data_IF_539761653424
#
_entry.id   IF_539761653424
#
_cell.length_a   1.000
_cell.length_b   1.000
_cell.length_c   1.000
_cell.angle_alpha   90.00
_cell.angle_beta   90.00
_cell.angle_gamma   90.00
#
_symmetry.space_group_name_H-M   'P 1'
#
loop_
_entity.id
_entity.type
_entity.pdbx_description
1 polymer ?
#
# COMPACT_ATOMS: atom_id res chain seq x y z
N UNK A 1 -16.66 57.86 -47.36
CA UNK A 1 -16.14 59.03 -47.31
C UNK A 1 -15.97 60.09 -46.34
N UNK A 2 -14.40 59.89 -45.74
CA UNK A 2 -14.50 61.39 -45.03
C UNK A 2 -14.62 60.56 -43.57
N UNK A 3 -13.36 59.89 -42.57
CA UNK A 3 -12.73 60.84 -42.45
C UNK A 3 -12.76 61.96 -41.38
N UNK A 4 -12.19 61.75 -39.70
CA UNK A 4 -11.48 62.53 -38.76
C UNK A 4 -11.64 62.40 -37.57
N UNK A 5 -10.98 61.64 -36.80
CA UNK A 5 -9.60 62.01 -36.28
C UNK A 5 -9.92 63.23 -35.18
N UNK A 6 -9.62 62.93 -33.96
CA UNK A 6 -8.81 63.72 -32.90
C UNK A 6 -8.16 63.25 -31.35
N UNK A 7 -7.42 63.00 -30.95
CA UNK A 7 -6.46 63.70 -30.61
C UNK A 7 -6.40 63.32 -29.20
N UNK A 8 -5.03 62.19 -29.03
CA UNK A 8 -4.13 62.67 -27.70
C UNK A 8 -4.33 63.06 -26.29
N UNK A 9 -4.18 62.61 -25.52
CA UNK A 9 -3.10 63.22 -24.22
C UNK A 9 -2.98 61.48 -23.68
N UNK A 10 -1.62 61.60 -23.46
CA UNK A 10 -0.99 60.82 -22.88
C UNK A 10 -0.64 60.96 -21.38
N UNK A 11 -0.89 60.38 -20.36
CA UNK A 11 -0.74 60.11 -18.91
C UNK A 11 0.22 59.05 -18.63
N UNK A 12 1.50 59.10 -18.43
CA UNK A 12 2.23 58.27 -17.78
C UNK A 12 2.23 58.01 -16.48
N UNK A 13 2.10 57.06 -15.71
CA UNK A 13 2.18 57.01 -14.13
C UNK A 13 3.14 55.87 -13.74
N UNK A 14 4.13 55.89 -13.68
CA UNK A 14 4.97 55.43 -13.14
C UNK A 14 5.50 54.64 -11.44
N UNK A 15 5.02 53.68 -11.22
CA UNK A 15 4.67 53.36 -9.70
C UNK A 15 6.06 52.55 -9.59
N UNK A 16 6.92 52.63 -8.90
CA UNK A 16 7.97 51.98 -8.64
C UNK A 16 7.82 51.29 -7.01
N UNK A 17 7.42 50.31 -7.33
CA UNK A 17 6.59 49.73 -6.42
C UNK A 17 8.23 48.54 -5.58
N UNK A 18 9.15 49.06 -4.38
CA UNK A 18 10.14 48.44 -4.01
C UNK A 18 10.07 47.29 -3.60
N UNK A 19 10.38 46.04 -3.46
CA UNK A 19 10.71 45.38 -3.46
C UNK A 19 11.70 44.81 -2.48
N UNK A 20 11.01 44.55 -1.05
CA UNK A 20 11.95 44.70 0.03
C UNK A 20 11.93 42.79 0.35
N UNK A 21 12.99 42.49 -0.14
CA UNK A 21 13.87 41.03 0.19
C UNK A 21 14.15 40.89 1.62
N UNK A 22 13.67 40.34 2.37
CA UNK A 22 13.82 39.96 3.56
C UNK A 22 14.85 38.65 3.71
N UNK A 23 16.14 38.89 2.85
CA UNK A 23 17.02 37.12 3.30
C UNK A 23 17.15 36.91 4.93
N UNK A 24 16.52 35.95 4.49
CA UNK A 24 17.20 35.32 6.32
C UNK A 24 18.34 34.20 5.82
N UNK A 25 19.53 34.76 6.31
CA UNK A 25 20.37 33.83 6.18
C UNK A 25 20.75 33.10 7.69
N UNK A 26 20.18 32.09 7.54
CA UNK A 26 20.62 31.13 8.71
C UNK A 26 22.39 30.74 8.00
N UNK A 27 23.35 31.17 9.19
CA UNK A 27 24.65 30.68 9.08
C UNK A 27 24.71 29.56 9.49
N UNK A 28 25.26 28.04 8.35
CA UNK A 28 25.22 26.93 8.83
C UNK A 28 26.93 26.84 9.53
N UNK A 29 26.75 26.54 10.64
CA UNK A 29 27.94 26.34 11.44
C UNK A 29 28.77 25.16 10.95
N UNK A 30 29.65 25.26 10.04
CA UNK A 30 30.55 23.84 10.09
C UNK A 30 31.09 23.46 10.61
N UNK A 31 30.61 22.14 11.46
CA UNK A 31 31.44 21.45 12.84
C UNK A 31 32.07 20.58 11.51
N UNK A 32 33.03 20.25 12.03
CA UNK A 32 34.32 19.59 11.55
C UNK A 32 33.64 18.38 11.91
N UNK A 33 33.74 17.04 10.66
CA UNK A 33 32.97 15.55 10.68
C UNK A 33 34.10 15.02 11.74
N UNK A 34 33.14 14.87 12.89
CA UNK A 34 33.61 13.52 13.61
C UNK A 34 33.52 12.31 12.89
N UNK A 35 35.00 11.87 12.78
CA UNK A 35 35.16 10.51 11.90
C UNK A 35 34.72 9.42 13.10
N UNK A 36 33.62 9.01 13.88
CA UNK A 36 32.49 8.26 13.73
C UNK A 36 32.46 7.37 12.84
N UNK A 37 32.37 6.45 12.38
CA UNK A 37 31.63 5.51 12.09
C UNK A 37 29.89 5.12 12.77
N UNK A 38 29.26 6.17 12.66
CA UNK A 38 28.01 6.00 12.61
C UNK A 38 27.25 5.17 12.02
N UNK A 39 27.61 3.54 12.37
CA UNK A 39 26.91 2.65 12.15
C UNK A 39 25.19 2.88 12.09
N UNK A 40 24.87 3.64 11.53
CA UNK A 40 23.56 3.88 11.55
C UNK A 40 22.82 2.46 10.80
N UNK A 41 22.23 1.91 11.77
CA UNK A 41 21.21 0.85 11.30
C UNK A 41 19.76 1.49 11.11
N UNK A 42 20.34 1.53 9.15
CA UNK A 42 18.87 1.60 8.76
C UNK A 42 17.82 0.89 9.18
N UNK A 43 17.28 0.96 10.52
CA UNK A 43 16.03 0.03 10.66
C UNK A 43 14.99 0.30 9.61
N UNK A 44 14.96 -0.28 8.76
CA UNK A 44 13.43 -0.42 8.28
C UNK A 44 12.52 -1.55 9.07
N UNK A 45 11.71 -0.50 9.30
CA UNK A 45 10.74 -0.94 10.32
C UNK A 45 9.05 -0.52 9.67
N UNK A 46 8.36 -1.46 9.66
CA UNK A 46 6.40 -1.37 9.51
C UNK A 46 6.17 -1.42 10.46
N UNK A 47 4.53 -0.96 10.81
CA UNK A 47 3.59 -0.96 11.77
C UNK A 47 2.75 -2.27 10.92
N UNK A 48 2.40 -3.25 11.93
CA UNK A 48 1.35 -3.59 11.37
C UNK A 48 0.09 -3.45 11.59
N UNK A 49 -1.04 -4.23 11.56
CA UNK A 49 -2.45 -3.72 11.90
C UNK A 49 -2.68 -3.64 12.86
N UNK A 50 -2.21 -4.31 14.00
CA UNK A 50 -1.84 -4.27 15.58
C UNK A 50 -1.24 -2.55 16.15
N UNK A 51 -0.78 -2.22 14.96
CA UNK A 51 0.16 -1.28 15.66
C UNK A 51 1.94 -1.76 15.93
N UNK A 52 2.21 -2.79 16.40
CA UNK A 52 3.80 -2.90 16.66
C UNK A 52 4.51 -2.52 15.66
N UNK A 53 5.69 -2.00 15.94
CA UNK A 53 6.39 -1.87 15.10
C UNK A 53 7.29 -3.09 14.49
N UNK A 54 7.50 -3.43 13.80
CA UNK A 54 8.42 -5.22 12.93
C UNK A 54 9.47 -4.10 12.30
N UNK A 55 10.89 -4.93 13.08
CA UNK A 55 11.74 -4.82 12.46
C UNK A 55 11.51 -5.45 10.97
N UNK A 56 12.04 -5.03 9.82
CA UNK A 56 12.39 -5.76 8.43
C UNK A 56 13.28 -5.76 7.74
N UNK A 57 13.69 -6.85 7.07
CA UNK A 57 14.46 -6.65 5.98
C UNK A 57 14.33 -5.95 4.72
N UNK A 58 15.23 -5.51 4.37
CA UNK A 58 14.95 -4.45 2.79
C UNK A 58 13.76 -3.82 2.91
N UNK A 59 12.86 -3.78 2.27
CA UNK A 59 11.82 -2.75 2.04
C UNK A 59 10.26 -3.02 1.87
N UNK A 60 9.21 -3.03 2.15
CA UNK A 60 8.15 -3.49 2.45
C UNK A 60 7.85 -2.93 0.99
N UNK A 61 7.12 -4.17 -0.06
CA UNK A 61 6.48 -4.13 -1.18
C UNK A 61 5.28 -3.90 -1.19
N UNK A 62 4.46 -2.76 -1.85
CA UNK A 62 3.12 -2.42 -1.59
C UNK A 62 2.45 -2.55 -2.73
N UNK A 63 1.24 -2.90 -2.74
CA UNK A 63 0.45 -3.50 -3.63
C UNK A 63 -0.62 -2.81 -3.80
N UNK A 64 -1.53 -2.43 -5.17
CA UNK A 64 -2.92 -1.51 -5.05
C UNK A 64 -4.08 -2.70 -4.28
N UNK A 65 -4.86 -3.22 -3.50
CA UNK A 65 -5.94 -3.71 -2.95
C UNK A 65 -7.01 -3.07 -4.21
N UNK A 66 -7.60 -3.86 -4.92
CA UNK A 66 -8.72 -3.50 -5.77
C UNK A 66 -9.82 -4.47 -6.23
N UNK A 67 -11.10 -3.81 -5.30
CA UNK A 67 -12.25 -4.57 -5.10
C UNK A 67 -12.84 -3.98 -6.75
N UNK A 68 -14.12 -5.22 -6.76
CA UNK A 68 -14.87 -5.26 -8.27
C UNK A 68 -14.36 -5.10 -9.30
N UNK A 69 -13.01 -5.46 -9.81
CA UNK A 69 -11.88 -5.43 -10.43
C UNK A 69 -11.38 -3.95 -11.02
N UNK A 70 -12.06 -2.98 -10.43
CA UNK A 70 -11.62 -1.70 -10.89
C UNK A 70 -11.46 -0.39 -9.99
N UNK A 71 -12.46 -0.82 -8.44
CA UNK A 71 -12.07 0.00 -7.47
C UNK A 71 -11.21 0.13 -6.59
N UNK A 72 -10.63 0.90 -6.39
CA UNK A 72 -9.53 1.25 -5.18
C UNK A 72 -10.22 0.83 -3.88
N UNK A 73 -9.41 -0.16 -3.32
CA UNK A 73 -10.24 -0.15 -2.12
C UNK A 73 -9.38 -0.36 -0.57
N UNK A 74 -7.88 -0.29 -1.30
CA UNK A 74 -6.56 0.39 -0.15
C UNK A 74 -5.37 -0.32 -0.92
N UNK A 75 -4.65 -1.54 0.31
CA UNK A 75 -2.85 -1.41 -0.50
C UNK A 75 -3.04 -3.08 0.23
N UNK A 76 -1.77 -3.83 -0.09
CA UNK A 76 -1.81 -4.44 0.31
C UNK A 76 0.21 -4.49 0.53
N UNK A 77 0.73 -4.57 1.67
CA UNK A 77 1.95 -4.20 1.86
C UNK A 77 2.39 -6.19 2.16
N UNK A 78 3.75 -6.17 1.91
CA UNK A 78 4.66 -7.19 1.96
C UNK A 78 5.68 -7.05 2.07
N UNK A 79 6.32 -7.73 3.25
CA UNK A 79 7.66 -7.69 4.07
C UNK A 79 8.00 -8.93 4.66
N UNK A 80 9.50 -8.94 5.24
CA UNK A 80 9.68 -10.25 5.52
C UNK A 80 10.89 -9.64 6.78
N UNK A 81 10.89 -9.92 7.96
CA UNK A 81 11.87 -10.56 8.97
C UNK A 81 12.97 -11.47 9.17
N UNK A 82 13.78 -11.94 9.98
CA UNK A 82 14.92 -12.70 9.31
C UNK A 82 14.08 -14.37 9.80
N UNK A 83 12.76 -14.36 10.46
CA UNK A 83 11.72 -15.45 10.48
C UNK A 83 10.64 -16.00 9.68
N UNK A 84 9.98 -14.76 9.45
CA UNK A 84 8.79 -14.58 9.45
C UNK A 84 8.54 -13.67 7.54
N UNK A 85 7.35 -14.20 7.26
CA UNK A 85 6.87 -12.72 6.39
C UNK A 85 5.35 -12.22 6.75
N UNK A 86 5.69 -11.00 6.30
CA UNK A 86 4.11 -10.56 6.60
C UNK A 86 3.13 -9.83 5.44
N UNK A 87 1.86 -10.03 5.41
CA UNK A 87 0.99 -9.62 4.47
C UNK A 87 0.19 -8.76 4.68
N UNK A 88 0.21 -7.83 5.40
CA UNK A 88 -0.77 -6.59 6.03
C UNK A 88 -1.81 -6.23 4.51
N UNK A 89 -3.23 -6.22 4.82
CA UNK A 89 -4.44 -5.58 4.19
C UNK A 89 -4.46 -3.98 5.10
N UNK A 90 -4.81 -3.30 4.28
CA UNK A 90 -5.17 -1.89 4.43
C UNK A 90 -6.46 -1.73 3.46
N UNK A 91 -7.39 -1.46 4.25
CA UNK A 91 -8.53 -0.29 3.77
C UNK A 91 -8.30 0.96 3.46
N UNK A 92 -8.71 1.24 2.73
CA UNK A 92 -9.03 2.92 2.20
C UNK A 92 -10.76 3.48 2.41
N UNK A 93 -10.86 4.80 2.87
CA UNK A 93 -11.84 5.30 3.25
C UNK A 93 -12.71 4.84 3.60
N UNK A 94 -14.38 4.64 3.32
CA UNK A 94 -15.05 3.60 3.67
C UNK A 94 -15.24 2.27 4.08
N UNK A 95 -13.98 2.13 3.09
CA UNK A 95 -13.73 -0.03 3.19
C UNK A 95 -13.31 -0.33 3.77
N UNK A 96 -14.35 -1.11 4.33
CA UNK A 96 -13.72 -2.37 5.98
C UNK A 96 -13.60 -3.86 5.38
N UNK A 97 -12.55 -4.19 6.05
CA UNK A 97 -12.17 -6.00 5.79
C UNK A 97 -13.75 -6.89 6.57
N UNK A 98 -14.03 -7.86 5.81
CA UNK A 98 -15.32 -8.71 6.29
C UNK A 98 -14.06 -9.91 6.48
N UNK A 99 -13.39 -10.20 5.47
CA UNK A 99 -12.73 -11.91 5.37
C UNK A 99 -11.43 -11.28 4.67
N UNK A 100 -10.43 -12.13 4.66
CA UNK A 100 -9.36 -12.21 3.81
C UNK A 100 -8.97 -13.75 3.38
N UNK A 101 -7.84 -13.63 2.62
CA UNK A 101 -7.58 -15.53 1.97
C UNK A 101 -6.65 -15.00 1.56
N UNK A 102 -5.41 -15.79 1.84
CA UNK A 102 -3.96 -15.83 1.74
C UNK A 102 -3.30 -16.78 1.64
N UNK A 103 -2.60 -17.02 -0.47
CA UNK A 103 -2.21 -18.39 -0.64
C UNK A 103 -0.49 -17.42 -0.99
N UNK A 104 0.19 -18.36 -0.50
CA UNK A 104 1.95 -17.88 -0.62
C UNK A 104 2.60 -19.01 -1.63
N UNK A 105 2.91 -19.13 -2.57
CA UNK A 105 3.31 -20.77 -3.68
C UNK A 105 4.74 -20.18 -3.72
N UNK A 106 5.93 -21.27 -3.55
CA UNK A 106 6.82 -21.23 -3.98
C UNK A 106 6.89 -20.80 -5.91
N UNK A 107 7.53 -19.31 -5.84
CA UNK A 107 8.09 -18.87 -7.82
C UNK A 107 9.05 -19.64 -8.00
N UNK A 108 9.08 -20.95 -8.65
CA UNK A 108 10.37 -21.87 -9.33
C UNK A 108 10.08 -21.26 -10.74
N UNK A 109 9.13 -20.51 -11.11
CA UNK A 109 9.26 -20.12 -12.75
C UNK A 109 9.60 -18.41 -13.41
N UNK A 110 9.14 -17.88 -12.19
CA UNK A 110 9.14 -16.42 -11.89
C UNK A 110 7.66 -16.08 -12.68
N UNK A 111 7.21 -16.55 -12.85
CA UNK A 111 5.81 -16.31 -13.07
C UNK A 111 4.33 -16.64 -11.68
N UNK A 112 3.91 -15.34 -11.62
CA UNK A 112 3.08 -15.81 -10.81
C UNK A 112 1.58 -15.70 -11.86
N UNK A 113 1.48 -15.88 -12.87
CA UNK A 113 0.73 -16.23 -13.67
C UNK A 113 -0.83 -17.32 -13.49
N UNK A 114 -1.93 -16.23 -13.27
CA UNK A 114 -3.11 -17.79 -14.12
C UNK A 114 -3.28 -18.91 -13.97
N UNK A 115 -2.33 -19.55 -13.87
CA UNK A 115 -2.77 -20.94 -14.47
C UNK A 115 -2.03 -22.02 -13.17
N UNK A 116 -1.42 -21.83 -12.21
CA UNK A 116 -1.77 -21.42 -10.76
C UNK A 116 -2.85 -21.30 -9.92
N UNK A 117 -3.41 -19.85 -10.38
CA UNK A 117 -4.76 -19.19 -9.67
C UNK A 117 -5.74 -20.48 -10.34
N UNK A 118 -5.92 -21.22 -11.21
CA UNK A 118 -7.17 -21.46 -11.16
C UNK A 118 -7.60 -22.51 -10.07
N UNK A 119 -6.51 -22.94 -9.16
CA UNK A 119 -6.60 -23.69 -7.99
C UNK A 119 -7.08 -22.72 -6.74
N UNK A 120 -7.46 -21.46 -7.02
CA UNK A 120 -7.45 -20.41 -5.77
C UNK A 120 -9.09 -20.29 -5.75
N UNK A 121 -9.74 -21.74 -5.91
CA UNK A 121 -11.30 -21.40 -5.51
C UNK A 121 -11.47 -21.20 -4.24
N UNK A 122 -12.57 -20.77 -3.62
CA UNK A 122 -12.59 -19.86 -2.52
C UNK A 122 -12.82 -21.42 -1.50
N UNK A 123 -12.27 -21.53 -0.25
CA UNK A 123 -11.90 -22.79 0.34
C UNK A 123 -10.66 -23.29 0.29
N UNK A 124 -9.88 -23.15 -0.84
CA UNK A 124 -8.70 -23.92 -1.03
C UNK A 124 -7.57 -23.41 -0.33
N UNK A 125 -7.55 -21.79 -0.09
CA UNK A 125 -6.56 -21.05 0.61
C UNK A 125 -6.00 -21.27 2.01
N UNK A 126 -4.72 -21.27 1.85
CA UNK A 126 -4.44 -22.40 3.21
C UNK A 126 -4.11 -21.01 4.64
N UNK A 127 -4.43 -19.78 4.17
CA UNK A 127 -4.53 -19.16 5.21
C UNK A 127 -5.83 -18.14 4.84
N UNK A 128 -6.42 -17.95 6.35
CA UNK A 128 -8.06 -17.30 6.32
C UNK A 128 -8.23 -16.90 7.32
N UNK A 129 -9.06 -15.73 7.50
CA UNK A 129 -9.62 -14.64 8.90
C UNK A 129 -11.13 -14.22 8.22
N UNK A 130 -12.15 -14.41 8.84
CA UNK A 130 -13.08 -13.95 8.80
C UNK A 130 -13.33 -12.87 10.12
N UNK A 131 -13.58 -11.88 9.97
CA UNK A 131 -13.88 -10.93 11.15
C UNK A 131 -15.03 -11.24 11.65
N UNK A 132 -16.00 -10.90 13.00
CA UNK A 132 -17.20 -10.74 13.13
C UNK A 132 -17.42 -9.65 13.80
N UNK A 133 -18.57 -8.65 13.78
CA UNK A 133 -19.00 -7.40 14.24
C UNK A 133 -19.66 -7.99 15.54
N UNK A 134 -19.74 -6.54 16.69
CA UNK A 134 -20.97 -6.22 17.36
C UNK A 134 -21.73 -5.94 17.15
N UNK A 135 -22.76 -5.57 17.88
CA UNK A 135 -24.59 -5.34 17.96
C UNK A 135 -24.29 -4.07 16.80
N UNK A 136 -23.41 -3.33 16.91
CA UNK A 136 -23.39 -2.26 16.33
C UNK A 136 -23.14 -2.29 14.83
N UNK A 137 -23.40 -3.34 14.30
CA UNK A 137 -22.85 -3.70 12.61
C UNK A 137 -21.85 -3.75 12.19
N UNK A 138 -21.32 -4.10 11.21
CA UNK A 138 -20.02 -4.09 10.18
C UNK A 138 -19.61 -2.89 10.51
N UNK A 139 -20.42 -1.87 10.48
CA UNK A 139 -20.36 -0.44 10.49
C UNK A 139 -19.77 0.58 11.81
N UNK A 140 -20.30 0.21 12.53
CA UNK A 140 -20.11 0.39 13.85
C UNK A 140 -19.01 0.57 14.78
N UNK A 141 -19.15 1.15 16.38
CA UNK A 141 -17.71 1.44 16.67
C UNK A 141 -17.36 -0.08 16.57
N UNK A 142 -17.62 -1.19 17.26
CA UNK A 142 -17.66 -2.50 17.47
C UNK A 142 -17.36 -3.35 16.00
N UNK A 143 -17.29 -2.59 14.93
CA UNK A 143 -17.34 -2.98 13.71
C UNK A 143 -16.19 -3.73 13.06
N UNK A 144 -16.22 -4.00 11.67
CA UNK A 144 -15.11 -4.85 11.16
C UNK A 144 -13.90 -3.60 10.84
N UNK A 145 -12.64 -4.65 10.69
CA UNK A 145 -11.30 -3.72 10.90
C UNK A 145 -11.14 -3.13 9.70
N UNK A 146 -10.06 -1.99 9.52
CA UNK A 146 -9.74 -1.42 8.12
C UNK A 146 -8.01 -2.23 7.68
N UNK A 147 -7.24 -3.18 8.45
CA UNK A 147 -6.16 -3.96 8.66
C UNK A 147 -6.23 -4.69 9.21
N UNK A 148 -5.81 -5.89 8.43
CA UNK A 148 -5.21 -7.47 8.89
C UNK A 148 -3.82 -7.70 8.70
N UNK A 149 -3.31 -8.49 9.15
CA UNK A 149 -1.81 -8.73 9.36
C UNK A 149 -1.81 -10.28 9.34
N UNK A 150 -1.63 -10.97 8.13
CA UNK A 150 -0.76 -12.17 8.41
C UNK A 150 0.49 -12.30 8.90
N UNK A 151 1.25 -13.07 9.67
CA UNK A 151 2.52 -13.53 10.05
C UNK A 151 2.30 -14.89 10.12
N UNK A 152 3.20 -14.99 8.89
CA UNK A 152 4.09 -16.66 8.41
C UNK A 152 5.42 -16.87 8.45
N UNK A 153 5.59 -17.94 9.23
CA UNK A 153 6.47 -18.33 9.73
C UNK A 153 7.07 -18.84 8.53
N UNK A 154 8.39 -18.37 8.00
CA UNK A 154 9.36 -18.81 6.77
C UNK A 154 9.44 -20.57 6.46
N UNK A 155 9.25 -21.12 7.69
CA UNK A 155 9.18 -22.56 7.64
C UNK A 155 8.24 -23.10 7.36
N UNK A 156 7.13 -22.20 7.05
CA UNK A 156 6.19 -22.65 6.83
C UNK A 156 5.98 -22.79 5.37
N UNK A 157 6.72 -22.06 4.75
CA UNK A 157 6.73 -21.56 3.24
C UNK A 157 7.55 -22.17 2.39
N UNK A 158 8.57 -23.08 3.05
CA UNK A 158 9.29 -24.25 2.38
C UNK A 158 10.75 -23.67 1.89
N UNK A 159 11.34 -23.84 1.02
CA UNK A 159 12.74 -23.60 1.02
C UNK A 159 12.95 -22.47 -0.07
N UNK A 160 11.83 -22.03 -0.92
CA UNK A 160 11.92 -21.14 -1.61
C UNK A 160 12.16 -19.61 -1.25
N UNK A 161 12.75 -18.49 -2.14
CA UNK A 161 13.48 -17.54 -2.28
C UNK A 161 12.61 -16.62 -2.52
N UNK A 162 11.63 -17.00 -3.15
CA UNK A 162 10.87 -15.77 -4.40
C UNK A 162 9.37 -16.84 -4.26
N UNK A 163 8.35 -15.87 -3.68
CA UNK A 163 7.06 -16.36 -3.82
C UNK A 163 6.13 -14.92 -4.70
N UNK A 164 5.06 -16.43 -5.12
CA UNK A 164 3.69 -15.70 -5.92
C UNK A 164 2.87 -16.02 -4.30
N UNK A 165 2.72 -14.24 -4.08
CA UNK A 165 1.39 -14.12 -3.45
C UNK A 165 0.39 -13.63 -3.68
N UNK A 166 -1.21 -14.23 -3.30
CA UNK A 166 -2.20 -14.00 -3.73
C UNK A 166 -3.24 -13.64 -2.91
N UNK A 167 -3.51 -11.98 -2.71
CA UNK A 167 -4.33 -12.09 -1.78
C UNK A 167 -5.14 -11.49 -1.91
N UNK A 168 -6.45 -12.06 -1.48
CA UNK A 168 -7.68 -12.21 -1.54
C UNK A 168 -8.91 -11.31 -0.47
N UNK A 169 -9.60 -10.59 -0.61
CA UNK A 169 -10.54 -10.02 0.44
C UNK A 169 -11.74 -9.75 0.00
N UNK A 170 -12.68 -10.32 1.02
CA UNK A 170 -14.06 -9.99 1.24
C UNK A 170 -14.18 -8.45 1.99
N UNK A 171 -14.53 -7.17 1.21
CA UNK A 171 -14.82 -6.21 1.66
C UNK A 171 -16.09 -5.04 1.87
N UNK A 172 -16.34 -4.72 2.72
CA UNK A 172 -17.70 -3.59 2.67
C UNK A 172 -17.62 -2.39 3.18
N UNK A 173 -18.24 -1.89 2.03
CA UNK A 173 -18.21 -0.08 2.08
C UNK A 173 -19.15 0.27 3.19
N UNK A 174 -18.66 1.39 4.28
CA UNK A 174 -19.58 1.61 5.06
C UNK A 174 -19.61 3.38 5.47
N UNK A 175 -21.13 3.88 4.97
CA UNK A 175 -21.83 4.88 4.85
C UNK A 175 -22.60 5.37 6.10
N UNK A 176 -22.54 6.37 6.44
CA UNK A 176 -23.59 6.61 7.84
C UNK A 176 -23.65 5.09 8.62
N UNK A 177 -22.98 4.97 8.84
CA UNK A 177 -22.77 3.79 10.16
C UNK A 177 -23.73 2.09 9.09
N UNK A 178 -23.93 2.46 8.18
CA UNK A 178 -24.31 0.89 7.33
C UNK A 178 -23.78 0.54 6.29
N UNK A 179 -23.57 -0.01 5.91
CA UNK A 179 -23.20 -1.14 4.50
C UNK A 179 -24.19 -0.40 3.01
N UNK A 180 -22.91 0.14 2.41
CA UNK A 180 -23.63 0.55 1.29
C UNK A 180 -23.05 -0.59 -0.25
N UNK A 181 -21.82 -1.33 0.05
CA UNK A 181 -21.40 -2.24 -1.39
C UNK A 181 -20.88 -3.64 -0.30
N UNK A 182 -20.63 -4.19 -1.16
CA UNK A 182 -19.59 -5.72 -0.22
C UNK A 182 -19.05 -6.18 -1.94
N UNK A 183 -17.91 -5.97 -2.22
CA UNK A 183 -16.76 -6.43 -3.30
C UNK A 183 -16.06 -7.40 -2.89
N UNK A 184 -15.64 -8.52 -3.52
CA UNK A 184 -14.07 -8.79 -3.30
C UNK A 184 -13.31 -8.22 -4.40
N UNK A 185 -12.14 -8.30 -3.47
CA UNK A 185 -10.93 -7.24 -3.60
C UNK A 185 -9.66 -8.40 -3.84
N UNK A 186 -8.69 -7.77 -4.82
CA UNK A 186 -7.64 -8.90 -4.80
C UNK A 186 -6.17 -7.89 -4.77
N UNK A 187 -5.23 -8.08 -4.48
CA UNK A 187 -3.86 -7.67 -4.01
C UNK A 187 -3.08 -7.92 -5.28
N UNK A 188 -2.22 -6.88 -5.75
CA UNK A 188 -1.56 -6.71 -6.76
C UNK A 188 -2.09 -7.02 -8.22
N UNK A 189 -1.15 -7.13 -9.57
CA UNK A 189 -2.39 -6.65 -10.52
C UNK A 189 -3.22 -7.67 -10.83
N UNK A 190 -4.23 -7.14 -11.01
CA UNK A 190 -5.67 -8.02 -10.96
C UNK A 190 -5.80 -7.96 -12.59
N UNK A 191 -6.09 -9.35 -13.44
CA UNK A 191 -6.10 -9.91 -14.25
C UNK A 191 -7.33 -11.05 -14.63
N UNK A 192 -7.50 -10.69 -15.72
CA UNK A 192 -8.37 -11.51 -16.30
C UNK A 192 -8.40 -13.26 -16.67
N UNK A 193 -8.71 -14.39 -16.18
CA UNK A 193 -8.78 -15.72 -16.52
C UNK A 193 -9.71 -15.62 -17.86
N UNK A 194 -9.43 -16.80 -17.95
CA UNK A 194 -9.91 -17.54 -19.45
C UNK A 194 -11.55 -18.17 -18.16
N UNK A 195 -12.62 -17.78 -18.64
CA UNK A 195 -14.06 -18.05 -18.18
C UNK A 195 -14.23 -17.10 -17.42
N UNK A 196 -13.84 -16.05 -18.06
CA UNK A 196 -14.45 -14.69 -16.85
C UNK A 196 -14.38 -14.46 -15.60
N UNK A 197 -13.26 -15.43 -14.97
CA UNK A 197 -12.97 -15.29 -13.67
C UNK A 197 -11.58 -13.98 -13.23
N UNK A 198 -11.64 -13.30 -12.23
CA UNK A 198 -10.87 -12.66 -11.71
C UNK A 198 -9.72 -13.23 -10.67
N UNK A 199 -8.11 -12.98 -10.44
CA UNK A 199 -7.53 -13.33 -9.71
C UNK A 199 -6.46 -11.75 -9.93
N UNK A 200 -5.66 -11.53 -8.74
CA UNK A 200 -4.50 -10.82 -8.58
C UNK A 200 -3.93 -11.21 -7.58
N UNK A 201 -2.02 -11.16 -8.09
CA UNK A 201 -0.98 -11.47 -7.31
C UNK A 201 0.29 -10.87 -7.91
N UNK A 202 1.47 -10.82 -6.73
CA UNK A 202 2.14 -10.42 -6.83
C UNK A 202 3.61 -11.20 -6.80
N UNK A 203 5.08 -11.21 -7.47
CA UNK A 203 6.39 -11.61 -6.95
C UNK A 203 6.63 -10.98 -5.99
N UNK A 204 6.88 -11.79 -4.95
CA UNK A 204 7.74 -11.57 -3.45
C UNK A 204 8.95 -12.23 -3.28
N UNK A 205 10.36 -11.50 -3.26
CA UNK A 205 11.38 -12.14 -3.00
C UNK A 205 11.53 -12.10 -1.48
N UNK A 206 12.43 -12.81 -0.92
CA UNK A 206 12.69 -12.73 0.60
C UNK A 206 13.91 -11.58 0.57
N UNK A 207 13.61 -10.49 1.40
CA UNK A 207 14.80 -9.19 1.08
C UNK A 207 15.52 -9.86 2.53
N UNK A 208 16.99 -9.69 2.34
CA UNK A 208 17.94 -10.21 3.43
C UNK A 208 18.26 -9.26 4.17
N UNK A 209 18.33 -9.29 5.42
CA UNK A 209 18.41 -8.55 6.47
C UNK A 209 19.42 -7.60 6.89
N UNK A 210 20.48 -8.51 6.52
CA UNK A 210 21.87 -7.27 6.15
C UNK A 210 21.84 -6.53 4.98
N UNK A 211 21.32 -6.29 4.25
CA UNK A 211 21.18 -5.58 3.25
C UNK A 211 20.00 -4.39 2.78
N UNK A 212 20.33 -3.45 3.62
CA UNK A 212 19.52 -2.23 4.29
C UNK A 212 19.81 -1.24 2.92
N UNK A 213 19.85 -1.75 1.88
CA UNK A 213 19.53 -1.04 0.51
C UNK A 213 20.45 -0.06 0.39
N UNK A 214 21.36 -0.68 -0.42
CA UNK A 214 22.28 0.38 -1.47
C UNK A 214 22.00 0.98 -2.56
#
# INVERSE_FOLDING_TARGET
MKVSARLLVNVLLFSAGAFVFFACSKEVKTQPAATGAVSATVSNSFTDAGGNIINICGYSQIEPLTAGQTIPAGSVEIANDADNVYVTYHTTGDWKIKEVQLSVECNINGDCTQSKSSDLAPGKFPFKQVFAYGTDGPCGANGLPGAYTFKIPKTALGSCTCYCVYPHAVVVKCSGGTTTDTQTAWGGAVTKITNGKWYGGTNYCLQDCNDLGK
#
